data_IF_202917459119
#
_entry.id   IF_202917459119
#
_cell.length_a   1.000
_cell.length_b   1.000
_cell.length_c   1.000
_cell.angle_alpha   90.00
_cell.angle_beta   90.00
_cell.angle_gamma   90.00
#
_symmetry.space_group_name_H-M   'P 1'
#
loop_
_entity.id
_entity.type
_entity.pdbx_description
1 polymer ?
#
# COMPACT_ATOMS: atom_id res chain seq x y z
N UNK A 1 -32.35 8.01 -26.11
CA UNK A 1 -32.67 9.01 -25.43
C UNK A 1 -31.95 10.37 -26.47
N UNK A 2 -32.30 11.66 -26.94
CA UNK A 2 -32.06 12.52 -27.50
C UNK A 2 -30.87 13.16 -26.37
N UNK A 3 -29.30 13.29 -26.80
CA UNK A 3 -28.53 14.15 -25.59
C UNK A 3 -28.90 15.41 -25.67
N UNK A 4 -28.25 15.98 -24.49
CA UNK A 4 -28.93 17.47 -24.06
C UNK A 4 -27.27 18.24 -24.31
N UNK A 5 -27.27 19.04 -25.17
CA UNK A 5 -26.09 19.63 -25.91
C UNK A 5 -25.59 20.82 -24.66
N UNK A 6 -24.40 20.44 -23.39
CA UNK A 6 -24.04 20.86 -22.78
C UNK A 6 -22.36 20.67 -22.86
N UNK A 7 -21.30 21.32 -22.02
CA UNK A 7 -20.28 21.21 -22.30
C UNK A 7 -19.59 21.09 -20.94
N UNK A 8 -18.61 19.78 -20.21
CA UNK A 8 -18.62 19.99 -18.88
C UNK A 8 -17.22 19.06 -19.07
N UNK A 9 -16.19 19.51 -17.81
CA UNK A 9 -15.21 18.80 -17.46
C UNK A 9 -15.82 18.08 -16.53
N UNK A 10 -15.58 16.70 -16.13
CA UNK A 10 -15.71 16.12 -15.03
C UNK A 10 -14.33 16.06 -14.65
N UNK A 11 -14.03 15.69 -13.17
CA UNK A 11 -12.61 15.64 -12.59
C UNK A 11 -12.90 14.61 -11.10
N UNK A 12 -12.15 13.42 -10.92
CA UNK A 12 -12.35 13.20 -9.48
C UNK A 12 -10.66 13.61 -8.73
N UNK A 13 -11.83 13.86 -7.57
CA UNK A 13 -10.14 14.17 -6.29
C UNK A 13 -10.62 13.62 -5.28
N UNK A 14 -9.48 13.76 -4.09
CA UNK A 14 -9.63 13.28 -2.99
C UNK A 14 -11.15 13.25 -2.33
N UNK A 15 -11.83 11.83 -2.16
CA UNK A 15 -13.07 11.49 -1.85
C UNK A 15 -14.00 12.16 -2.97
N UNK A 16 -13.96 13.05 -4.09
CA UNK A 16 -14.37 13.84 -4.55
C UNK A 16 -15.01 13.81 -6.19
N UNK A 17 -15.91 14.03 -6.45
CA UNK A 17 -16.57 14.27 -7.99
C UNK A 17 -16.73 15.95 -8.21
N UNK A 18 -16.44 16.34 -9.20
CA UNK A 18 -16.15 17.64 -9.88
C UNK A 18 -17.10 18.00 -11.30
N UNK A 19 -18.03 18.44 -11.03
CA UNK A 19 -18.58 18.80 -12.60
C UNK A 19 -18.08 20.38 -12.72
N UNK A 20 -17.43 20.57 -14.02
CA UNK A 20 -17.33 22.01 -14.21
C UNK A 20 -17.90 22.21 -15.62
N UNK A 21 -18.50 23.33 -15.49
CA UNK A 21 -19.00 23.73 -16.76
C UNK A 21 -17.98 24.98 -16.93
N UNK A 22 -17.79 25.41 -18.47
CA UNK A 22 -17.53 27.00 -18.37
C UNK A 22 -18.61 27.81 -18.03
N UNK A 23 -18.51 29.06 -17.32
CA UNK A 23 -18.82 29.74 -17.00
C UNK A 23 -19.28 31.22 -18.28
N UNK A 24 -20.77 31.03 -18.74
CA UNK A 24 -21.39 31.97 -19.72
C UNK A 24 -20.52 33.30 -19.35
N UNK A 25 -19.49 33.94 -18.83
CA UNK A 25 -19.30 35.04 -18.53
C UNK A 25 -19.61 36.10 -17.78
N UNK A 26 -19.22 37.26 -17.81
CA UNK A 26 -20.05 38.18 -17.16
C UNK A 26 -21.58 38.39 -17.33
N UNK A 27 -22.61 38.05 -16.89
CA UNK A 27 -24.57 37.97 -17.03
C UNK A 27 -24.87 39.12 -16.32
N UNK A 28 -25.97 39.70 -16.86
CA UNK A 28 -26.71 40.10 -15.43
C UNK A 28 -27.18 39.24 -14.80
N UNK A 29 -28.01 39.69 -13.78
CA UNK A 29 -28.29 38.94 -11.88
C UNK A 29 -29.32 37.86 -12.58
N UNK A 30 -30.56 38.07 -13.44
CA UNK A 30 -31.49 37.46 -13.74
C UNK A 30 -31.32 36.14 -14.64
N UNK A 31 -30.15 36.73 -15.71
CA UNK A 31 -29.79 36.01 -16.83
C UNK A 31 -28.95 34.53 -16.07
N UNK A 32 -27.38 35.01 -14.67
CA UNK A 32 -26.95 33.82 -14.07
C UNK A 32 -27.71 33.18 -13.36
N UNK A 33 -29.10 33.79 -12.99
CA UNK A 33 -30.44 32.99 -11.95
C UNK A 33 -31.32 32.05 -12.85
N UNK A 34 -31.43 32.34 -14.03
CA UNK A 34 -31.98 31.64 -15.05
C UNK A 34 -31.32 30.61 -15.47
N UNK A 35 -29.85 31.02 -15.54
CA UNK A 35 -28.79 30.15 -16.39
C UNK A 35 -28.59 28.67 -14.85
N UNK A 36 -28.78 29.55 -14.14
CA UNK A 36 -28.62 28.51 -12.33
C UNK A 36 -29.55 27.32 -12.34
N UNK A 37 -30.13 27.75 -12.12
CA UNK A 37 -31.64 27.47 -12.15
C UNK A 37 -32.16 25.92 -13.73
N UNK A 38 -31.65 26.77 -14.69
CA UNK A 38 -31.49 25.47 -15.36
C UNK A 38 -30.53 24.14 -15.77
N UNK A 39 -29.40 24.79 -14.91
CA UNK A 39 -28.30 23.77 -14.73
C UNK A 39 -28.96 22.75 -13.38
N UNK A 40 -29.29 23.47 -12.63
CA UNK A 40 -29.99 22.48 -11.44
C UNK A 40 -30.93 21.82 -11.57
N UNK A 41 -31.94 21.93 -13.01
CA UNK A 41 -32.69 20.94 -13.41
C UNK A 41 -32.41 20.58 -14.16
N UNK A 42 -31.21 20.53 -15.27
CA UNK A 42 -30.57 19.07 -16.20
C UNK A 42 -30.14 18.65 -15.14
N UNK A 43 -29.21 19.15 -14.37
CA UNK A 43 -27.69 18.35 -14.15
C UNK A 43 -27.76 17.91 -12.65
N UNK A 44 -28.16 18.78 -11.69
CA UNK A 44 -27.81 19.06 -10.09
C UNK A 44 -28.89 17.69 -9.90
N UNK A 45 -30.45 17.61 -10.32
CA UNK A 45 -31.31 17.09 -10.19
C UNK A 45 -31.17 15.73 -11.38
N UNK A 46 -30.44 14.90 -12.39
CA UNK A 46 -30.35 13.88 -12.43
C UNK A 46 -29.02 13.27 -11.67
N UNK A 47 -28.60 14.10 -11.25
CA UNK A 47 -27.16 13.71 -10.22
C UNK A 47 -27.55 13.27 -9.13
N UNK A 48 -28.63 13.35 -8.30
CA UNK A 48 -29.90 13.01 -7.47
C UNK A 48 -30.70 11.91 -7.74
N UNK A 49 -31.05 11.72 -9.11
CA UNK A 49 -31.83 11.01 -9.17
C UNK A 49 -30.54 9.29 -9.30
N UNK A 50 -29.27 9.78 -10.19
CA UNK A 50 -28.50 8.83 -9.99
C UNK A 50 -27.98 8.03 -8.93
N UNK A 51 -28.04 8.86 -7.83
CA UNK A 51 -27.56 8.30 -6.77
C UNK A 51 -28.77 7.93 -5.66
N UNK A 52 -30.16 8.54 -5.74
CA UNK A 52 -31.34 7.71 -5.49
C UNK A 52 -30.99 6.34 -5.74
N UNK A 53 -30.76 5.98 -6.85
CA UNK A 53 -31.10 4.88 -7.94
C UNK A 53 -29.92 3.63 -6.88
N UNK A 54 -28.63 4.38 -7.12
CA UNK A 54 -27.64 3.59 -6.06
C UNK A 54 -28.29 3.31 -4.71
N UNK A 55 -29.30 3.67 -4.01
CA UNK A 55 -29.62 3.96 -2.53
C UNK A 55 -28.73 4.74 -1.96
N UNK A 56 -28.83 5.90 -2.37
CA UNK A 56 -28.30 7.05 -1.77
C UNK A 56 -29.69 7.67 -0.96
N UNK A 57 -29.60 8.04 0.21
CA UNK A 57 -30.40 9.09 0.38
C UNK A 57 -29.78 10.34 0.21
N UNK A 58 -30.62 11.08 -0.05
CA UNK A 58 -30.20 12.60 -0.57
C UNK A 58 -31.00 13.95 0.07
N UNK A 59 -31.28 14.60 1.13
CA UNK A 59 -32.45 15.48 1.74
C UNK A 59 -31.46 17.01 1.18
N UNK A 60 -32.67 17.52 1.36
CA UNK A 60 -31.79 19.19 1.45
C UNK A 60 -31.55 19.56 2.46
N UNK A 61 -30.82 20.56 3.24
CA UNK A 61 -30.34 20.55 4.71
C UNK A 61 -32.09 21.35 4.80
N UNK A 62 -31.94 21.46 6.43
CA UNK A 62 -32.74 22.32 6.87
C UNK A 62 -32.61 23.79 7.31
N UNK A 63 -33.60 24.59 7.17
CA UNK A 63 -33.07 26.01 7.43
C UNK A 63 -32.89 26.02 8.69
N UNK A 64 -31.81 26.80 9.13
CA UNK A 64 -31.35 27.04 10.38
C UNK A 64 -32.49 28.40 10.76
N UNK A 65 -33.06 28.38 12.46
CA UNK A 65 -34.02 29.30 13.02
C UNK A 65 -33.57 30.67 12.51
N UNK A 66 -32.36 31.00 12.55
CA UNK A 66 -31.76 32.51 12.45
C UNK A 66 -32.00 33.11 11.01
N UNK A 67 -31.32 31.73 9.70
CA UNK A 67 -31.71 32.16 8.72
C UNK A 67 -33.33 32.18 7.99
N UNK A 68 -34.19 31.85 8.62
CA UNK A 68 -35.59 32.16 8.69
C UNK A 68 -36.11 33.79 9.19
N UNK A 69 -35.56 34.14 9.76
CA UNK A 69 -35.44 35.66 10.14
C UNK A 69 -35.04 36.82 9.42
N UNK A 70 -33.68 36.85 9.13
CA UNK A 70 -32.67 37.77 8.95
C UNK A 70 -32.78 37.42 7.17
N UNK A 71 -32.35 36.35 6.71
CA UNK A 71 -31.67 36.44 5.59
C UNK A 71 -32.87 35.19 4.65
N UNK A 72 -34.40 34.85 4.72
CA UNK A 72 -34.64 33.50 4.64
C UNK A 72 -34.38 33.47 2.54
N UNK A 73 -34.23 34.38 1.68
CA UNK A 73 -34.79 34.19 0.43
C UNK A 73 -33.35 34.03 -0.09
N UNK A 74 -31.83 34.58 0.57
CA UNK A 74 -30.42 34.03 0.12
C UNK A 74 -30.46 32.44 0.53
N UNK A 75 -31.00 32.31 1.97
CA UNK A 75 -30.58 31.07 2.85
C UNK A 75 -31.24 29.62 1.83
N UNK A 76 -32.57 29.87 1.41
CA UNK A 76 -33.52 29.22 0.52
C UNK A 76 -32.85 29.01 -0.45
N UNK A 77 -32.25 30.04 -0.97
CA UNK A 77 -31.66 29.56 -2.83
C UNK A 77 -30.16 29.04 -2.76
N UNK A 78 -29.76 29.06 -0.93
CA UNK A 78 -28.75 28.33 -1.20
C UNK A 78 -28.71 26.78 -0.88
N UNK A 79 -30.05 26.10 -0.21
CA UNK A 79 -30.64 25.48 0.25
C UNK A 79 -30.89 24.33 -0.91
N UNK A 80 -31.82 25.10 -1.42
CA UNK A 80 -32.14 24.37 -3.01
C UNK A 80 -30.78 23.58 -3.57
N UNK A 81 -29.41 24.61 -3.80
CA UNK A 81 -28.63 24.08 -4.56
C UNK A 81 -27.43 22.98 -3.60
N UNK A 82 -27.87 22.80 -2.36
CA UNK A 82 -27.44 21.59 -1.33
C UNK A 82 -28.08 20.83 -0.86
N UNK A 83 -27.39 19.48 -1.36
CA UNK A 83 -28.35 18.49 -0.85
C UNK A 83 -27.35 17.71 0.53
N UNK A 84 -27.45 17.05 0.94
CA UNK A 84 -26.70 16.05 2.07
C UNK A 84 -27.38 14.59 2.13
N UNK A 85 -26.39 14.13 1.75
CA UNK A 85 -26.19 13.04 1.18
C UNK A 85 -25.88 11.52 1.94
N UNK A 86 -26.54 10.47 2.34
CA UNK A 86 -25.92 9.22 3.45
C UNK A 86 -26.58 7.91 2.32
N UNK A 87 -25.35 6.84 2.59
CA UNK A 87 -25.53 5.80 2.54
C UNK A 87 -25.07 5.04 3.31
N UNK A 88 -25.42 4.15 4.60
CA UNK A 88 -24.78 3.40 5.27
C UNK A 88 -24.20 5.02 6.29
N UNK A 89 -22.87 4.21 6.82
CA UNK A 89 -21.90 5.44 7.00
C UNK A 89 -21.23 6.10 6.35
N UNK A 90 -21.40 6.14 5.06
CA UNK A 90 -20.64 7.11 3.69
C UNK A 90 -21.61 8.12 4.00
N UNK A 91 -20.78 9.47 4.03
CA UNK A 91 -21.99 10.60 3.92
C UNK A 91 -21.52 11.51 2.67
N UNK A 92 -21.80 12.53 2.19
CA UNK A 92 -21.44 13.09 1.35
C UNK A 92 -21.92 14.87 1.44
N UNK A 93 -21.72 15.77 0.78
CA UNK A 93 -22.55 16.75 0.44
C UNK A 93 -22.20 17.36 -1.07
N UNK A 94 -23.27 17.33 -1.25
CA UNK A 94 -23.72 17.40 -2.95
C UNK A 94 -23.78 18.86 -3.16
N UNK A 95 -22.92 20.02 -3.96
CA UNK A 95 -23.05 21.21 -3.77
C UNK A 95 -22.94 21.92 -5.15
N UNK A 96 -24.23 22.90 -5.43
CA UNK A 96 -24.16 23.61 -6.88
C UNK A 96 -23.55 24.92 -6.47
N UNK A 97 -22.60 25.13 -6.75
CA UNK A 97 -22.06 26.62 -6.67
C UNK A 97 -21.78 27.11 -8.49
N UNK A 98 -22.59 28.35 -9.05
CA UNK A 98 -22.29 28.81 -10.26
C UNK A 98 -22.06 27.61 -11.17
N UNK A 99 -21.06 27.76 -11.83
CA UNK A 99 -21.17 27.03 -12.82
C UNK A 99 -20.22 25.07 -12.38
N UNK A 100 -20.51 25.50 -11.30
CA UNK A 100 -19.37 23.73 -10.57
C UNK A 100 -20.68 23.21 -9.95
N UNK A 101 -20.66 21.82 -9.79
CA UNK A 101 -21.25 20.91 -8.80
C UNK A 101 -20.12 19.80 -8.30
N UNK A 102 -19.86 20.04 -6.86
CA UNK A 102 -19.36 19.44 -6.38
C UNK A 102 -19.74 18.24 -5.23
N UNK A 103 -19.65 16.78 -5.51
CA UNK A 103 -19.88 15.82 -4.38
C UNK A 103 -18.87 15.34 -3.49
N UNK A 104 -18.71 15.52 -2.55
CA UNK A 104 -17.77 15.72 -1.25
C UNK A 104 -18.36 14.55 -0.63
N UNK A 105 -17.56 13.44 -0.52
CA UNK A 105 -17.85 12.41 -0.10
C UNK A 105 -16.67 12.23 1.55
N UNK A 106 -17.05 12.01 2.58
CA UNK A 106 -16.17 11.32 3.89
C UNK A 106 -17.11 10.24 4.74
N UNK A 107 -16.87 10.15 5.88
CA UNK A 107 -17.06 9.23 6.85
C UNK A 107 -16.49 9.34 8.32
N UNK A 108 -16.83 8.78 9.06
CA UNK A 108 -16.85 8.91 10.29
C UNK A 108 -16.23 7.75 11.62
N UNK A 109 -16.19 6.61 10.97
CA UNK A 109 -15.58 5.59 10.86
C UNK A 109 -13.99 5.62 11.48
N UNK A 110 -13.38 6.47 10.85
CA UNK A 110 -11.77 6.28 10.93
C UNK A 110 -11.34 7.55 10.64
N UNK A 111 -11.68 8.54 11.60
CA UNK A 111 -11.04 9.75 11.00
C UNK A 111 -10.47 10.56 12.49
N UNK A 112 -8.40 9.79 11.77
CA UNK A 112 -8.00 10.13 13.55
C UNK A 112 -7.64 11.76 13.80
N UNK A 113 -7.15 12.64 12.43
CA UNK A 113 -6.70 13.86 12.69
C UNK A 113 -7.64 14.57 12.84
N UNK A 114 -9.28 14.37 12.39
CA UNK A 114 -10.79 15.39 12.89
C UNK A 114 -11.87 14.35 13.22
N UNK A 115 -11.78 13.95 14.70
CA UNK A 115 -12.95 13.22 14.68
C UNK A 115 -14.21 14.01 15.00
N UNK A 116 -13.78 15.56 14.81
CA UNK A 116 -14.80 16.11 15.15
C UNK A 116 -15.81 16.55 13.85
N UNK A 117 -17.19 16.55 13.61
CA UNK A 117 -18.36 16.67 12.54
C UNK A 117 -18.01 15.98 11.48
N UNK A 118 -18.50 14.85 11.89
CA UNK A 118 -17.96 13.05 11.66
C UNK A 118 -16.70 12.77 10.20
N UNK A 119 -15.82 13.48 10.50
CA UNK A 119 -14.96 12.99 9.47
C UNK A 119 -15.12 13.80 8.27
N UNK A 120 -16.02 14.64 8.22
CA UNK A 120 -16.75 16.01 7.30
C UNK A 120 -15.10 16.33 6.84
N UNK A 121 -14.35 17.12 8.05
CA UNK A 121 -12.80 18.07 7.64
C UNK A 121 -11.58 17.26 7.50
N UNK A 122 -11.97 15.55 7.32
CA UNK A 122 -10.78 15.30 7.43
C UNK A 122 -10.10 15.26 6.24
N UNK A 123 -8.58 15.58 6.20
CA UNK A 123 -7.42 15.31 5.12
C UNK A 123 -7.33 14.37 4.35
N UNK A 124 -7.07 13.78 3.11
CA UNK A 124 -6.50 12.30 2.48
C UNK A 124 -8.01 11.59 3.17
N UNK A 125 -9.13 12.01 2.54
CA UNK A 125 -10.48 11.11 3.19
C UNK A 125 -10.14 9.77 2.36
N UNK A 126 -9.87 9.39 1.33
CA UNK A 126 -10.27 8.29 0.53
C UNK A 126 -8.72 7.27 1.19
N UNK A 127 -7.94 7.78 2.03
CA UNK A 127 -6.59 6.93 2.95
C UNK A 127 -7.16 6.60 3.61
N UNK A 128 -8.35 7.24 4.74
CA UNK A 128 -8.82 6.99 6.10
C UNK A 128 -9.96 6.40 5.77
N UNK A 129 -11.06 6.42 4.48
CA UNK A 129 -11.65 5.30 4.31
C UNK A 129 -11.68 4.02 4.45
N UNK A 130 -12.56 3.31 5.00
CA UNK A 130 -12.19 1.47 5.10
C UNK A 130 -13.03 1.05 3.51
N UNK A 131 -11.91 0.04 3.64
CA UNK A 131 -11.81 -1.04 1.73
C UNK A 131 -13.39 -0.52 1.25
N UNK A 132 -14.17 -1.11 2.25
CA UNK A 132 -15.73 -1.68 1.29
C UNK A 132 -16.18 -0.04 1.09
N UNK A 133 -15.85 1.12 2.34
CA UNK A 133 -16.36 2.27 1.64
C UNK A 133 -15.72 2.65 0.89
N UNK A 134 -14.28 3.08 0.95
CA UNK A 134 -13.85 3.50 -0.47
C UNK A 134 -14.30 2.78 -2.01
N UNK A 135 -14.84 1.63 -2.03
CA UNK A 135 -15.05 1.03 -3.18
C UNK A 135 -16.43 1.14 -3.41
N UNK A 136 -17.56 1.66 -2.68
CA UNK A 136 -18.38 2.31 -2.38
C UNK A 136 -18.60 3.46 -3.27
N UNK A 137 -17.56 4.41 -2.50
CA UNK A 137 -17.36 5.72 -2.65
C UNK A 137 -17.08 5.79 -4.11
N UNK A 138 -15.91 4.85 -4.75
CA UNK A 138 -15.35 4.67 -6.07
C UNK A 138 -16.34 4.44 -7.42
N UNK A 139 -17.34 3.64 -6.81
CA UNK A 139 -18.47 2.85 -7.70
C UNK A 139 -19.39 4.14 -8.03
N UNK A 140 -19.81 5.22 -7.00
CA UNK A 140 -20.84 6.26 -6.64
C UNK A 140 -20.21 7.10 -7.81
N UNK A 141 -18.93 7.50 -7.19
CA UNK A 141 -18.48 8.68 -8.66
C UNK A 141 -18.26 7.99 -10.20
N UNK A 142 -17.57 7.22 -10.18
CA UNK A 142 -17.80 6.50 -11.55
C UNK A 142 -19.26 6.18 -12.33
N UNK A 143 -20.15 5.61 -11.63
CA UNK A 143 -21.59 6.09 -11.92
C UNK A 143 -22.36 7.36 -12.51
N UNK A 144 -21.77 7.93 -11.74
CA UNK A 144 -22.46 9.45 -12.18
C UNK A 144 -21.25 10.10 -13.15
N UNK A 145 -20.08 9.82 -13.18
CA UNK A 145 -19.83 10.40 -14.48
C UNK A 145 -20.04 9.37 -15.99
N UNK A 146 -20.11 8.46 -15.49
CA UNK A 146 -20.43 7.37 -16.94
C UNK A 146 -21.88 7.71 -17.48
N UNK A 147 -23.00 8.37 -16.14
CA UNK A 147 -23.78 8.65 -16.95
C UNK A 147 -23.87 9.56 -17.08
N UNK A 148 -23.40 10.68 -17.12
CA UNK A 148 -23.54 12.51 -16.82
C UNK A 148 -22.94 12.25 -18.89
N UNK A 149 -21.66 11.69 -18.81
CA UNK A 149 -20.78 11.61 -20.40
C UNK A 149 -21.76 10.70 -21.29
N UNK A 150 -23.16 10.08 -21.06
CA UNK A 150 -23.61 9.26 -21.92
C UNK A 150 -25.14 9.91 -22.26
N UNK A 151 -25.55 10.92 -21.20
CA UNK A 151 -26.57 12.01 -21.32
C UNK A 151 -26.42 13.03 -22.13
N UNK A 152 -25.16 14.03 -22.05
CA UNK A 152 -24.73 15.08 -22.45
C UNK A 152 -23.38 15.08 -23.42
N UNK A 153 -24.01 15.30 -24.54
CA UNK A 153 -22.87 15.23 -25.73
C UNK A 153 -21.77 15.82 -25.47
N UNK A 154 -21.38 16.74 -25.01
CA UNK A 154 -19.89 17.60 -24.73
C UNK A 154 -19.03 17.72 -23.30
N UNK A 155 -19.88 16.82 -22.58
CA UNK A 155 -18.85 16.00 -21.46
C UNK A 155 -17.97 14.87 -21.31
N UNK A 156 -17.28 15.54 -20.77
CA UNK A 156 -15.78 15.10 -20.98
C UNK A 156 -15.30 14.25 -19.71
N UNK A 157 -14.97 13.12 -19.16
CA UNK A 157 -13.90 13.03 -18.49
C UNK A 157 -12.48 13.67 -18.57
N UNK A 158 -11.50 14.65 -17.85
CA UNK A 158 -10.74 15.22 -17.29
C UNK A 158 -9.45 14.67 -16.85
N UNK A 159 -8.88 13.60 -17.41
CA UNK A 159 -7.73 12.74 -16.94
C UNK A 159 -6.33 12.91 -16.14
N UNK A 160 -6.03 14.70 -16.98
CA UNK A 160 -5.11 15.68 -16.79
C UNK A 160 -5.50 16.24 -15.65
N UNK A 161 -6.20 17.08 -15.67
CA UNK A 161 -7.04 17.42 -14.22
C UNK A 161 -7.56 16.31 -12.95
N UNK A 162 -7.44 15.63 -13.40
CA UNK A 162 -7.85 14.41 -12.46
C UNK A 162 -6.96 13.70 -11.97
N UNK A 163 -5.73 13.86 -12.91
CA UNK A 163 -4.26 13.59 -12.19
C UNK A 163 -3.25 14.59 -11.23
N UNK A 164 -3.52 15.77 -11.52
CA UNK A 164 -3.32 17.13 -10.81
C UNK A 164 -4.12 16.95 -9.50
N UNK A 165 -5.22 16.64 -9.63
CA UNK A 165 -6.60 16.70 -7.99
C UNK A 165 -6.11 15.36 -7.36
N UNK A 166 -6.27 14.48 -8.14
CA UNK A 166 -5.76 12.90 -7.43
C UNK A 166 -4.34 12.60 -7.34
N UNK A 167 -4.16 12.47 -5.97
CA UNK A 167 -2.65 12.03 -6.37
C UNK A 167 -2.50 10.84 -7.14
N UNK A 168 -1.07 11.00 -7.79
CA UNK A 168 -1.13 9.24 -8.42
C UNK A 168 -1.45 8.05 -7.59
N UNK A 169 -1.93 8.29 -6.81
CA UNK A 169 -2.39 7.46 -6.43
C UNK A 169 -2.13 5.76 -6.36
N UNK A 170 -1.97 4.25 -5.95
CA UNK A 170 -2.28 3.04 -6.17
C UNK A 170 -3.67 2.48 -5.76
N UNK A 171 -4.56 1.98 -6.78
CA UNK A 171 -5.80 1.57 -6.33
C UNK A 171 -6.47 1.86 -7.14
N UNK A 172 -7.66 0.99 -7.19
CA UNK A 172 -8.73 0.80 -8.17
C UNK A 172 -9.45 2.53 -8.55
N UNK A 173 -9.44 2.52 -9.45
CA UNK A 173 -9.76 4.25 -10.59
C UNK A 173 -9.08 4.76 -10.51
N UNK A 174 -7.42 4.30 -9.83
CA UNK A 174 -6.03 5.31 -10.50
C UNK A 174 -5.11 4.12 -10.83
N UNK A 175 -4.09 4.18 -10.49
CA UNK A 175 -3.16 3.12 -11.08
C UNK A 175 -2.89 2.28 -10.85
N UNK A 176 -2.95 1.10 -11.82
CA UNK A 176 -2.56 -0.10 -11.37
C UNK A 176 -0.77 -0.38 -10.59
N UNK A 177 -0.40 -1.39 -10.29
CA UNK A 177 1.01 -1.29 -10.19
C UNK A 177 1.54 -1.39 -11.05
N UNK A 178 1.34 -2.09 -11.85
CA UNK A 178 2.37 -2.00 -13.19
C UNK A 178 2.05 -0.51 -14.52
N UNK A 179 1.35 -0.07 -14.12
CA UNK A 179 1.12 1.37 -14.37
C UNK A 179 1.93 2.61 -13.76
N UNK A 180 1.70 2.58 -12.71
CA UNK A 180 3.32 2.80 -11.46
C UNK A 180 3.95 2.65 -11.90
N UNK A 181 4.36 1.49 -12.11
CA UNK A 181 6.12 0.74 -12.21
C UNK A 181 5.89 1.69 -14.08
N UNK A 182 5.30 1.48 -15.22
CA UNK A 182 6.01 2.27 -16.18
C UNK A 182 5.78 3.72 -16.08
N UNK A 183 5.20 4.62 -15.32
CA UNK A 183 5.31 5.88 -14.96
C UNK A 183 6.84 6.34 -14.78
N UNK A 184 7.49 5.10 -13.40
CA UNK A 184 8.88 5.56 -13.02
C UNK A 184 9.81 5.08 -13.83
N UNK A 185 9.59 4.11 -15.28
CA UNK A 185 10.45 3.77 -16.08
C UNK A 185 10.53 5.12 -16.96
N UNK A 186 9.13 6.01 -17.74
CA UNK A 186 9.38 7.27 -17.43
C UNK A 186 10.67 8.30 -17.31
N UNK A 187 9.85 8.54 -16.13
CA UNK A 187 10.91 9.33 -15.53
C UNK A 187 12.57 8.97 -14.74
N UNK A 188 12.74 7.29 -14.67
CA UNK A 188 14.01 6.99 -14.49
C UNK A 188 14.99 7.31 -15.10
N UNK A 189 16.07 7.20 -14.69
CA UNK A 189 17.41 7.21 -15.88
C UNK A 189 17.95 6.22 -15.73
N UNK A 190 18.07 5.57 -15.27
CA UNK A 190 18.80 3.83 -14.94
C UNK A 190 18.22 3.21 -15.93
N UNK A 191 17.12 2.59 -15.97
CA UNK A 191 16.44 2.28 -17.00
C UNK A 191 14.83 2.05 -17.22
N UNK A 192 14.50 1.82 -18.76
CA UNK A 192 13.73 2.57 -19.07
C UNK A 192 12.26 1.43 -19.38
N UNK A 193 12.49 0.24 -19.19
CA UNK A 193 11.76 -1.05 -18.84
C UNK A 193 11.48 -1.85 -20.46
N UNK A 194 12.79 -0.72 -20.99
CA UNK A 194 12.56 -1.23 -22.73
C UNK A 194 13.96 -1.75 -23.25
N UNK A 195 13.78 -2.38 -24.13
CA UNK A 195 15.76 -3.48 -24.52
C UNK A 195 16.03 -4.40 -23.27
N UNK A 196 15.46 -5.02 -23.06
CA UNK A 196 15.75 -6.23 -22.07
C UNK A 196 17.09 -6.57 -21.95
N UNK A 197 17.00 -7.55 -23.43
CA UNK A 197 17.72 -8.78 -23.94
C UNK A 197 19.30 -7.69 -23.52
N UNK A 198 19.45 -6.38 -24.62
CA UNK A 198 20.50 -5.70 -24.63
C UNK A 198 20.94 -5.42 -23.05
N UNK A 199 19.79 -4.58 -22.48
CA UNK A 199 20.36 -4.41 -21.14
C UNK A 199 20.82 -5.26 -20.31
N UNK A 200 20.34 -6.57 -20.06
CA UNK A 200 20.84 -7.77 -19.39
C UNK A 200 22.21 -7.97 -19.55
N UNK A 201 22.94 -7.62 -20.70
CA UNK A 201 24.11 -8.35 -21.10
C UNK A 201 25.16 -6.99 -20.86
N UNK A 202 25.02 -6.17 -20.34
CA UNK A 202 25.78 -5.07 -19.84
C UNK A 202 26.75 -5.40 -19.26
N UNK A 203 27.78 -5.07 -19.00
CA UNK A 203 29.00 -4.90 -17.28
C UNK A 203 28.11 -4.89 -16.15
N UNK A 204 28.76 -5.37 -15.40
CA UNK A 204 28.00 -5.55 -14.21
C UNK A 204 26.92 -5.81 -13.77
N UNK A 205 26.16 -6.66 -15.03
CA UNK A 205 24.69 -7.32 -14.46
C UNK A 205 24.53 -8.14 -14.37
N UNK A 206 25.44 -9.47 -14.21
CA UNK A 206 25.27 -10.86 -13.42
C UNK A 206 24.81 -11.17 -12.32
N UNK A 207 25.75 -10.18 -11.28
CA UNK A 207 25.02 -10.18 -9.49
C UNK A 207 24.13 -9.78 -9.94
N UNK A 208 23.52 -8.50 -10.29
CA UNK A 208 22.14 -7.98 -10.48
C UNK A 208 21.07 -8.90 -10.78
N UNK A 209 21.30 -9.99 -11.31
CA UNK A 209 20.27 -11.29 -11.97
C UNK A 209 20.29 -11.78 -10.66
N UNK A 210 20.96 -12.60 -10.09
CA UNK A 210 21.26 -13.59 -9.19
C UNK A 210 20.37 -13.66 -8.45
N UNK A 211 19.21 -14.39 -9.11
CA UNK A 211 18.43 -14.93 -7.50
C UNK A 211 18.84 -15.42 -6.52
N UNK A 212 17.97 -16.12 -5.34
CA UNK A 212 17.85 -16.77 -4.18
C UNK A 212 18.88 -18.09 -4.19
N UNK A 213 18.74 -18.47 -5.59
CA UNK A 213 19.29 -19.98 -6.06
C UNK A 213 20.72 -19.88 -6.82
N UNK A 214 20.51 -18.61 -7.02
CA UNK A 214 21.93 -18.50 -8.12
C UNK A 214 21.69 -18.43 -9.86
N UNK A 215 20.05 -18.52 -9.70
CA UNK A 215 20.03 -18.70 -11.12
C UNK A 215 19.84 -17.15 -11.94
N UNK A 216 19.63 -16.52 -13.01
CA UNK A 216 19.78 -15.30 -13.62
C UNK A 216 18.30 -15.12 -13.67
N UNK A 217 17.66 -13.76 -12.96
CA UNK A 217 16.45 -13.18 -12.69
C UNK A 217 16.19 -12.51 -14.51
N UNK A 218 15.15 -12.90 -14.82
CA UNK A 218 14.23 -12.62 -16.34
C UNK A 218 13.18 -11.21 -16.15
N UNK A 219 13.12 -10.22 -16.91
CA UNK A 219 12.16 -8.81 -16.34
C UNK A 219 10.92 -9.69 -17.41
N UNK A 220 9.88 -9.71 -16.37
CA UNK A 220 8.52 -9.90 -16.76
C UNK A 220 8.37 -11.77 -16.32
N UNK A 221 9.19 -12.38 -15.43
CA UNK A 221 8.83 -13.41 -14.67
C UNK A 221 8.16 -13.80 -13.77
N UNK A 222 7.80 -14.35 -13.28
CA UNK A 222 7.15 -14.89 -12.15
C UNK A 222 8.26 -15.58 -10.74
N UNK A 223 8.38 -14.75 -9.62
CA UNK A 223 8.41 -15.07 -8.71
C UNK A 223 7.91 -15.13 -7.57
N UNK A 224 9.17 -15.91 -6.48
CA UNK A 224 8.39 -16.32 -5.29
C UNK A 224 9.24 -15.17 -4.61
N UNK A 225 8.76 -15.00 -3.20
CA UNK A 225 9.44 -14.50 -1.79
C UNK A 225 9.07 -14.35 -0.75
N UNK A 226 9.52 -13.84 0.57
CA UNK A 226 8.80 -14.20 2.03
C UNK A 226 8.13 -12.76 1.95
N UNK A 227 7.41 -12.42 2.75
CA UNK A 227 7.13 -11.53 3.85
C UNK A 227 8.00 -11.09 4.99
N UNK A 228 7.66 -10.11 5.34
CA UNK A 228 8.26 -9.99 6.24
C UNK A 228 8.34 -10.46 7.97
N UNK A 229 7.50 -11.62 7.99
CA UNK A 229 6.79 -12.92 8.49
C UNK A 229 7.24 -14.01 8.35
N UNK A 230 7.73 -13.92 7.48
CA UNK A 230 8.49 -15.46 6.51
C UNK A 230 7.39 -16.62 6.06
N UNK A 231 6.33 -15.40 4.98
CA UNK A 231 4.96 -16.29 4.62
C UNK A 231 5.54 -16.29 3.40
N UNK A 232 5.49 -17.42 2.22
CA UNK A 232 5.48 -17.15 1.10
C UNK A 232 4.35 -16.42 0.28
N UNK A 233 4.82 -15.50 -0.81
CA UNK A 233 4.43 -14.48 -1.67
C UNK A 233 4.75 -15.40 -3.24
N UNK A 234 3.87 -15.07 -4.11
CA UNK A 234 4.26 -15.11 -5.60
C UNK A 234 3.83 -13.38 -6.32
N UNK A 235 4.54 -13.11 -7.32
CA UNK A 235 4.23 -12.01 -7.56
C UNK A 235 5.43 -12.07 -9.10
N UNK A 236 4.95 -10.89 -10.02
CA UNK A 236 5.74 -10.38 -11.39
C UNK A 236 6.78 -9.85 -10.97
N UNK A 237 8.21 -10.30 -11.32
CA UNK A 237 9.73 -9.31 -11.16
C UNK A 237 9.45 -8.47 -12.34
N UNK A 238 9.62 -7.74 -12.18
CA UNK A 238 10.35 -6.26 -13.03
C UNK A 238 11.61 -5.59 -12.39
N UNK A 239 12.62 -5.58 -13.63
CA UNK A 239 13.71 -5.05 -13.28
C UNK A 239 13.95 -3.58 -12.84
N UNK A 240 14.50 -3.18 -11.91
CA UNK A 240 14.65 -1.65 -11.57
C UNK A 240 15.51 -0.90 -11.42
N UNK A 241 16.60 -1.28 -10.68
CA UNK A 241 18.16 -0.57 -10.50
C UNK A 241 19.01 -1.49 -9.86
N UNK A 242 20.29 -2.15 -10.11
CA UNK A 242 21.07 -2.74 -9.81
C UNK A 242 20.87 -3.90 -9.38
N UNK A 243 20.56 -4.47 -8.25
CA UNK A 243 20.45 -5.70 -7.43
C UNK A 243 18.70 -5.40 -7.10
N UNK A 244 17.74 -4.44 -7.43
CA UNK A 244 16.45 -4.00 -6.77
C UNK A 244 15.62 -4.49 -8.15
N UNK A 245 14.57 -5.00 -7.61
CA UNK A 245 13.49 -6.17 -8.99
C UNK A 245 12.00 -5.14 -8.24
N UNK A 246 10.95 -4.61 -8.90
CA UNK A 246 10.14 -4.66 -8.36
C UNK A 246 9.24 -5.85 -8.77
N UNK A 247 8.51 -6.15 -7.72
CA UNK A 247 7.84 -7.37 -7.35
C UNK A 247 6.00 -7.35 -7.33
N UNK A 248 5.35 -6.96 -8.62
CA UNK A 248 3.89 -7.23 -8.69
C UNK A 248 3.14 -8.21 -7.90
N UNK A 249 2.61 -7.92 -6.67
CA UNK A 249 1.72 -8.78 -6.12
C UNK A 249 0.40 -8.78 -5.98
N UNK A 250 0.23 -7.83 -6.85
CA UNK A 250 -1.76 -7.81 -7.32
C UNK A 250 -1.99 -6.44 -7.71
N UNK A 251 -2.74 -6.17 -8.47
CA UNK A 251 -3.20 -5.60 -9.35
C UNK A 251 -2.92 -3.72 -8.82
N UNK A 252 -2.87 -3.69 -7.91
CA UNK A 252 -2.85 -2.17 -7.36
C UNK A 252 -1.72 -2.03 -6.02
N UNK A 253 -0.68 -3.38 -6.10
CA UNK A 253 -0.06 -3.40 -4.65
C UNK A 253 1.51 -4.44 -5.79
N UNK A 254 2.86 -3.29 -5.23
CA UNK A 254 3.85 -3.96 -5.45
C UNK A 254 5.01 -3.50 -4.28
N UNK A 255 6.34 -4.39 -4.73
CA UNK A 255 7.25 -3.94 -3.49
C UNK A 255 8.44 -3.90 -4.54
N UNK A 256 9.43 -3.27 -3.49
CA UNK A 256 10.97 -3.36 -4.42
C UNK A 256 11.82 -4.07 -3.21
N UNK A 257 12.40 -5.32 -3.84
CA UNK A 257 13.05 -6.71 -3.13
C UNK A 257 14.34 -6.48 -4.03
N UNK A 258 15.53 -6.84 -3.22
CA UNK A 258 16.43 -7.57 -3.84
C UNK A 258 16.72 -8.92 -4.32
N UNK A 259 17.54 -9.25 -5.83
CA UNK A 259 17.71 -10.29 -6.51
C UNK A 259 17.59 -11.69 -5.62
N UNK A 260 18.88 -11.12 -4.67
CA UNK A 260 19.33 -12.33 -3.57
C UNK A 260 17.65 -12.80 -2.42
N UNK A 261 16.76 -12.34 -2.72
CA UNK A 261 15.49 -12.24 -1.90
C UNK A 261 14.42 -12.96 -2.96
N UNK A 262 14.95 -13.34 -4.17
CA UNK A 262 13.37 -13.43 -4.88
C UNK A 262 14.16 -15.09 -5.70
N UNK A 263 13.29 -15.85 -5.58
CA UNK A 263 13.24 -17.55 -5.82
C UNK A 263 12.58 -17.38 -7.00
N UNK A 264 13.18 -18.76 -8.12
CA UNK A 264 12.81 -18.50 -9.46
C UNK A 264 12.06 -20.03 -9.42
N UNK A 265 11.87 -20.84 -8.52
CA UNK A 265 11.02 -21.91 -8.72
C UNK A 265 10.19 -21.54 -7.11
N UNK A 266 9.01 -22.16 -6.71
CA UNK A 266 8.01 -22.15 -5.96
C UNK A 266 8.58 -23.10 -5.13
N UNK A 267 8.14 -22.57 -3.38
CA UNK A 267 8.69 -23.17 -2.26
C UNK A 267 8.02 -24.44 -2.47
N UNK A 268 8.62 -25.63 -2.18
CA UNK A 268 7.67 -26.89 -1.66
C UNK A 268 7.01 -27.14 -1.04
N UNK A 269 6.68 -26.31 -0.17
CA UNK A 269 5.37 -26.09 0.98
C UNK A 269 5.10 -24.44 1.06
N UNK A 270 4.57 -24.10 0.34
CA UNK A 270 4.10 -22.68 0.33
C UNK A 270 3.57 -22.13 1.65
N UNK A 271 2.61 -23.14 1.86
CA UNK A 271 2.00 -22.66 3.49
C UNK A 271 2.52 -22.69 4.92
N UNK A 272 3.84 -23.29 4.76
CA UNK A 272 4.98 -23.59 5.85
C UNK A 272 5.22 -22.07 5.76
N UNK A 273 5.78 -21.13 6.97
CA UNK A 273 6.67 -19.92 7.13
C UNK A 273 8.08 -20.45 6.82
N UNK A 274 9.10 -20.02 5.92
CA UNK A 274 10.51 -19.52 5.97
C UNK A 274 10.83 -18.39 7.10
N UNK A 275 10.80 -18.72 8.63
CA UNK A 275 10.99 -18.27 9.67
C UNK A 275 12.14 -18.99 10.53
N UNK A 276 12.91 -20.11 10.08
CA UNK A 276 13.18 -20.86 10.62
C UNK A 276 14.26 -20.38 11.93
N UNK A 277 15.52 -18.87 11.30
CA UNK A 277 16.18 -18.12 11.81
C UNK A 277 15.28 -17.44 13.24
N UNK A 278 14.12 -17.38 12.85
CA UNK A 278 13.61 -16.00 13.76
C UNK A 278 13.04 -16.85 14.68
N UNK A 279 12.61 -18.24 14.06
CA UNK A 279 12.14 -18.85 15.82
C UNK A 279 12.90 -19.88 16.41
N UNK A 280 14.67 -19.60 15.74
CA UNK A 280 15.97 -20.06 16.28
C UNK A 280 15.60 -19.14 17.68
N UNK A 281 16.26 -17.96 17.25
CA UNK A 281 16.35 -16.63 17.89
C UNK A 281 15.37 -16.24 18.92
N UNK A 282 13.80 -16.71 19.15
CA UNK A 282 13.23 -16.30 19.68
C UNK A 282 12.35 -17.33 20.75
N UNK A 283 13.45 -18.88 20.61
CA UNK A 283 13.72 -20.09 21.28
C UNK A 283 14.52 -19.86 21.98
N UNK A 284 15.83 -19.75 21.59
CA UNK A 284 17.30 -19.00 21.74
C UNK A 284 16.64 -18.30 23.32
N UNK A 285 16.44 -17.54 23.07
CA UNK A 285 15.87 -16.00 23.91
C UNK A 285 14.83 -16.29 24.88
N UNK A 286 14.28 -17.20 24.79
CA UNK A 286 13.31 -18.04 26.15
C UNK A 286 14.09 -19.28 26.52
N UNK A 287 15.34 -19.67 25.51
CA UNK A 287 16.50 -20.39 27.20
C UNK A 287 17.09 -19.47 28.12
N UNK A 288 17.10 -18.39 27.65
CA UNK A 288 18.08 -17.65 28.37
C UNK A 288 16.97 -17.01 29.70
N UNK A 289 16.00 -16.53 29.44
CA UNK A 289 15.26 -15.81 29.77
C UNK A 289 14.63 -17.38 30.91
N UNK A 290 15.00 -18.59 30.70
CA UNK A 290 14.14 -19.37 31.48
C UNK A 290 15.31 -19.62 32.62
N UNK A 291 16.83 -19.84 31.85
CA UNK A 291 17.70 -19.84 32.80
C UNK A 291 18.15 -18.81 33.93
N UNK A 292 18.05 -17.36 32.97
CA UNK A 292 18.23 -16.32 34.01
C UNK A 292 17.02 -16.07 35.45
N UNK A 293 15.83 -16.74 35.40
CA UNK A 293 15.03 -17.37 36.10
C UNK A 293 14.76 -18.62 37.01
N UNK A 294 16.11 -19.08 37.25
CA UNK A 294 16.40 -20.29 37.99
C UNK A 294 15.54 -21.26 37.04
N UNK A 295 14.21 -21.21 36.25
CA UNK A 295 13.52 -22.15 35.79
C UNK A 295 14.40 -23.48 34.58
N UNK A 296 15.58 -23.77 35.07
CA UNK A 296 16.27 -24.93 34.75
C UNK A 296 15.04 -25.99 33.65
N UNK A 297 13.92 -26.68 33.99
CA UNK A 297 13.19 -27.85 33.80
C UNK A 297 12.74 -26.97 32.29
N UNK A 298 12.44 -25.50 32.02
CA UNK A 298 11.92 -25.36 30.90
C UNK A 298 13.26 -24.96 29.98
N UNK A 299 14.58 -24.71 30.34
CA UNK A 299 15.94 -24.35 29.62
C UNK A 299 15.96 -25.20 29.29
N UNK A 300 15.84 -26.66 29.78
CA UNK A 300 16.51 -28.30 29.35
C UNK A 300 15.03 -28.26 28.41
N UNK A 301 14.07 -27.84 28.42
CA UNK A 301 13.25 -28.57 26.50
C UNK A 301 13.10 -27.63 26.03
N UNK A 302 13.47 -26.13 26.16
CA UNK A 302 14.09 -25.28 24.96
C UNK A 302 14.85 -25.61 24.47
N UNK A 303 16.20 -25.91 24.95
CA UNK A 303 17.44 -26.37 24.50
C UNK A 303 17.37 -27.84 23.67
N UNK A 304 16.88 -28.37 23.97
CA UNK A 304 16.21 -30.12 23.54
C UNK A 304 15.02 -29.90 21.84
N UNK A 305 14.67 -28.95 22.38
CA UNK A 305 13.58 -28.35 20.75
C UNK A 305 14.77 -28.15 20.03
N UNK A 306 15.77 -26.59 20.14
CA UNK A 306 16.47 -26.06 19.84
C UNK A 306 17.54 -26.96 18.91
N UNK A 307 18.17 -27.92 19.95
CA UNK A 307 19.64 -28.47 19.19
C UNK A 307 19.02 -29.81 20.39
N UNK A 308 19.08 -31.10 18.81
CA UNK A 308 18.81 -31.89 19.30
C UNK A 308 20.00 -32.82 20.19
N UNK A 309 19.47 -33.93 20.72
CA UNK A 309 20.73 -34.20 21.78
C UNK A 309 21.98 -34.74 21.39
N UNK A 310 22.01 -35.28 19.78
CA UNK A 310 22.78 -36.08 19.22
C UNK A 310 23.13 -35.23 18.40
N UNK A 311 23.66 -33.67 18.92
CA UNK A 311 24.07 -33.03 17.90
C UNK A 311 25.60 -32.32 18.79
N UNK A 312 26.93 -32.32 18.50
CA UNK A 312 27.77 -31.40 18.78
C UNK A 312 27.86 -30.08 19.37
N UNK A 313 28.12 -29.24 19.70
CA UNK A 313 28.37 -27.39 19.96
C UNK A 313 29.33 -26.98 20.41
N UNK A 314 29.53 -26.13 19.81
CA UNK A 314 30.87 -25.44 19.78
C UNK A 314 30.04 -23.71 19.48
N UNK A 315 31.38 -22.89 20.07
CA UNK A 315 31.68 -21.53 20.16
C UNK A 315 31.96 -21.26 19.01
N UNK A 316 32.02 -20.05 18.64
CA UNK A 316 33.02 -19.06 17.70
C UNK A 316 34.38 -18.31 17.88
N UNK A 317 35.20 -18.97 18.04
CA UNK A 317 36.37 -17.42 19.06
C UNK A 317 36.54 -16.71 17.96
N UNK A 318 37.17 -15.79 17.81
CA UNK A 318 38.28 -15.15 16.90
C UNK A 318 38.80 -14.22 17.59
N UNK A 319 40.01 -13.72 17.32
CA UNK A 319 41.45 -12.91 17.51
C UNK A 319 41.05 -11.84 17.03
N UNK A 320 40.14 -11.04 15.84
CA UNK A 320 39.98 -9.85 15.59
C UNK A 320 39.60 -8.74 16.67
N UNK A 321 38.55 -9.73 17.29
CA UNK A 321 37.74 -8.31 18.48
C UNK A 321 38.42 -9.25 19.81
N UNK A 322 39.84 -9.41 19.91
CA UNK A 322 40.42 -8.64 21.12
C UNK A 322 40.41 -10.46 22.35
N UNK A 323 40.08 -11.36 21.39
CA UNK A 323 39.99 -12.42 21.89
C UNK A 323 38.85 -12.79 22.29
N UNK A 324 37.37 -13.01 22.04
CA UNK A 324 35.98 -13.17 21.81
C UNK A 324 35.13 -14.13 21.14
N UNK A 325 34.23 -14.50 21.65
CA UNK A 325 33.02 -15.61 21.00
C UNK A 325 32.36 -14.52 20.15
N UNK A 326 31.49 -14.82 19.25
CA UNK A 326 30.05 -14.58 18.52
C UNK A 326 29.24 -14.67 19.22
N UNK A 327 28.09 -14.06 19.39
CA UNK A 327 27.06 -13.89 20.16
C UNK A 327 26.11 -14.45 19.71
N UNK A 328 24.80 -14.69 20.25
CA UNK A 328 23.90 -15.60 19.82
C UNK A 328 23.53 -15.20 18.19
N UNK A 329 22.99 -16.17 17.39
CA UNK A 329 22.46 -15.74 15.94
C UNK A 329 23.53 -15.04 15.40
N UNK A 330 25.08 -15.63 15.31
CA UNK A 330 25.95 -14.74 14.57
C UNK A 330 26.09 -12.95 14.33
N UNK A 331 25.56 -12.76 15.97
CA UNK A 331 25.21 -11.20 15.97
C UNK A 331 25.69 -10.39 17.75
N UNK A 332 27.27 -9.59 17.24
CA UNK A 332 28.21 -9.09 18.46
C UNK A 332 29.06 -10.08 18.70
N UNK A 333 29.79 -9.27 19.47
CA UNK A 333 31.36 -10.74 20.28
C UNK A 333 31.08 -10.20 21.52
N UNK A 334 31.09 -11.19 22.39
CA UNK A 334 31.34 -11.21 24.17
C UNK A 334 33.11 -12.23 24.27
N UNK A 335 33.37 -11.67 25.69
CA UNK A 335 34.25 -12.31 26.25
C UNK A 335 33.41 -13.47 27.30
N UNK A 336 32.23 -13.41 27.14
CA UNK A 336 31.43 -14.19 28.12
C UNK A 336 30.73 -15.47 27.26
N UNK A 337 31.85 -16.56 28.07
CA UNK A 337 31.01 -18.24 27.61
C UNK A 337 29.80 -17.91 27.79
N UNK A 338 29.66 -18.24 29.10
CA UNK A 338 28.18 -18.41 29.03
C UNK A 338 26.94 -17.57 28.18
N UNK A 339 27.43 -16.11 27.84
CA UNK A 339 26.48 -15.32 26.39
C UNK A 339 26.75 -15.31 26.01
N UNK A 340 28.42 -16.22 25.07
CA UNK A 340 28.77 -16.71 23.74
C UNK A 340 27.42 -17.40 22.89
N UNK A 341 27.04 -17.35 21.54
CA UNK A 341 26.37 -18.52 20.73
C UNK A 341 26.54 -19.80 20.84
N UNK A 342 25.64 -20.62 20.79
CA UNK A 342 25.92 -21.80 20.51
C UNK A 342 25.53 -22.57 19.49
N UNK A 343 26.36 -22.86 18.63
CA UNK A 343 26.43 -23.45 17.04
C UNK A 343 27.09 -25.03 17.31
N UNK A 344 25.80 -25.76 15.98
CA UNK A 344 26.17 -26.94 15.43
C UNK A 344 27.26 -26.82 14.82
N UNK A 345 27.48 -28.15 14.02
CA UNK A 345 29.07 -27.95 13.23
C UNK A 345 28.24 -27.84 11.82
N UNK A 346 26.89 -27.63 11.48
CA UNK A 346 27.08 -27.06 9.55
C UNK A 346 26.39 -25.80 9.95
N UNK A 347 26.20 -25.00 11.41
CA UNK A 347 26.32 -23.83 11.36
C UNK A 347 27.79 -23.39 11.44
N UNK A 348 28.50 -23.51 11.66
CA UNK A 348 30.49 -22.97 11.37
C UNK A 348 30.47 -22.95 9.99
N UNK A 349 30.11 -23.83 8.79
CA UNK A 349 30.34 -24.09 7.66
C UNK A 349 30.72 -22.82 6.92
N UNK A 350 29.93 -21.98 6.73
CA UNK A 350 30.26 -20.55 6.16
C UNK A 350 31.51 -19.92 6.61
N UNK A 351 31.93 -19.88 7.87
CA UNK A 351 32.81 -19.17 8.84
C UNK A 351 34.11 -19.97 8.56
N UNK A 352 33.97 -21.56 8.95
CA UNK A 352 35.46 -22.68 9.10
C UNK A 352 35.45 -23.61 8.23
N UNK A 353 34.41 -23.47 6.93
CA UNK A 353 34.51 -24.65 6.35
C UNK A 353 34.47 -26.35 7.28
N UNK A 354 34.83 -27.17 6.86
CA UNK A 354 34.96 -28.25 7.47
C UNK A 354 36.14 -28.30 8.42
N UNK A 355 36.94 -27.40 8.80
CA UNK A 355 38.13 -27.19 9.32
C UNK A 355 37.70 -26.58 11.12
N UNK A 356 38.68 -26.95 11.93
CA UNK A 356 38.12 -26.45 13.53
C UNK A 356 39.02 -25.38 13.75
N UNK A 357 39.97 -24.84 12.80
CA UNK A 357 40.33 -23.45 13.08
C UNK A 357 40.58 -22.70 11.10
N UNK A 358 40.87 -21.65 11.08
CA UNK A 358 40.15 -20.91 10.00
C UNK A 358 40.59 -19.66 9.91
N UNK A 359 41.91 -18.80 9.17
CA UNK A 359 42.30 -17.71 9.81
C UNK A 359 42.36 -16.94 10.95
N UNK A 360 41.25 -16.45 11.45
CA UNK A 360 41.58 -16.10 12.73
C UNK A 360 39.83 -16.54 13.47
N UNK A 361 39.45 -17.36 13.13
CA UNK A 361 38.32 -18.22 13.62
C UNK A 361 38.36 -19.48 14.55
N UNK A 362 37.90 -19.86 15.67
CA UNK A 362 38.41 -20.75 15.86
C UNK A 362 36.92 -21.42 16.70
N UNK A 363 36.53 -22.76 16.59
CA UNK A 363 35.42 -23.94 16.94
C UNK A 363 35.62 -24.17 18.31
N UNK A 364 35.46 -23.96 19.12
CA UNK A 364 35.75 -24.39 21.07
C UNK A 364 34.39 -25.07 21.21
N UNK A 365 34.65 -26.37 20.86
CA UNK A 365 33.73 -27.54 21.26
C UNK A 365 33.47 -27.07 23.37
N UNK A 366 31.39 -26.74 23.29
CA UNK A 366 30.77 -27.04 24.02
C UNK A 366 30.23 -28.53 24.83
N UNK A 367 30.19 -29.28 23.85
CA UNK A 367 29.27 -30.46 24.20
C UNK A 367 29.49 -31.47 23.00
N UNK A 368 30.18 -33.06 23.26
CA UNK A 368 30.43 -33.58 22.37
C UNK A 368 28.68 -34.36 22.00
N UNK A 369 28.24 -34.77 20.97
CA UNK A 369 27.35 -35.50 20.44
C UNK A 369 27.46 -36.83 21.34
N UNK A 370 26.41 -37.12 21.99
CA UNK A 370 26.09 -38.40 22.83
C UNK A 370 25.74 -39.91 21.82
#
# INVERSE_FOLDING_TARGET
MPQLNRSASIIFGDAKIIIREPHPGRQSWNQEKAWEREYRNQVLKRIVQTLNRMGWTCAMPELRERDKHDQYGIAENFRRNERLCSKGDLKANLKLSGATITFEMFQNVNAPDRPDHDGRYQSDKEKHMPYLMRLEMERTRRRIRTYLCNIFSGYYFDTEATRKFGNQKLGPGHLTALARIQLHYEQSWHFKGENWEKYKTGAGMTYNLDSAEGVNLEHGQTVWFTDRKGRWQRGLALYNINNMWWVITGPYSYTNLCCSELHTIPPELPKIKANLARRRKRLESLMSQAAAKMDFKRAEVLKNILIPPQESLYMIWTDRHGGAYFGPSYSGYTCDTTQAGKYTRAELKPYLGDADEKDHLRAVPIRAAA
#
